data_IF_930127048685
#
_entry.id   IF_930127048685
#
_cell.length_a   1.000
_cell.length_b   1.000
_cell.length_c   1.000
_cell.angle_alpha   90.00
_cell.angle_beta   90.00
_cell.angle_gamma   90.00
#
_symmetry.space_group_name_H-M   'P 1'
#
loop_
_entity.id
_entity.type
_entity.pdbx_description
1 polymer ?
#
# COMPACT_ATOMS: atom_id res chain seq x y z
N UNK A 1 -8.63 6.73 -11.81
CA UNK A 1 -7.67 7.27 -10.61
C UNK A 1 -7.95 6.36 -9.83
N UNK A 2 -6.52 5.10 -8.93
CA UNK A 2 -6.80 4.89 -7.57
C UNK A 2 -5.99 5.62 -6.38
N UNK A 3 -6.97 6.71 -5.63
CA UNK A 3 -6.69 7.30 -4.39
C UNK A 3 -6.97 6.40 -3.05
N UNK A 4 -7.91 5.46 -2.88
CA UNK A 4 -8.06 4.75 -2.10
C UNK A 4 -8.11 3.26 -1.88
N UNK A 5 -7.91 3.03 -0.39
CA UNK A 5 -7.73 1.29 -0.94
C UNK A 5 -9.38 0.53 -1.49
N UNK A 6 -10.30 1.13 -1.76
CA UNK A 6 -11.28 0.89 -2.61
C UNK A 6 -11.35 1.02 -3.82
N UNK A 7 -10.53 1.78 -4.26
CA UNK A 7 -10.34 1.93 -5.58
C UNK A 7 -9.21 0.61 -5.85
N UNK A 8 -8.38 0.66 -5.35
CA UNK A 8 -7.15 -0.25 -5.64
C UNK A 8 -8.13 -1.99 -5.60
N UNK A 9 -8.76 -2.22 -4.44
CA UNK A 9 -9.89 -2.97 -5.04
C UNK A 9 -11.03 -3.96 -5.87
N UNK A 10 -11.16 -2.24 -6.36
CA UNK A 10 -12.18 -2.60 -7.36
C UNK A 10 -11.49 -2.65 -8.84
N UNK A 11 -10.31 -2.05 -8.97
CA UNK A 11 -9.54 -1.96 -9.93
C UNK A 11 -8.51 -3.72 -10.03
N UNK A 12 -8.24 -4.69 -8.80
CA UNK A 12 -7.58 -5.65 -8.24
C UNK A 12 -6.35 -5.46 -8.68
N UNK A 13 -5.78 -4.25 -8.01
CA UNK A 13 -4.49 -3.95 -8.12
C UNK A 13 -3.44 -4.01 -6.57
N UNK A 14 -2.45 -4.25 -6.88
CA UNK A 14 -1.84 -4.33 -5.73
C UNK A 14 -1.18 -2.87 -5.80
N UNK A 15 -0.69 -2.77 -4.33
CA UNK A 15 -0.09 -2.10 -3.86
C UNK A 15 1.48 -1.86 -3.61
N UNK A 16 2.30 -1.09 -4.52
CA UNK A 16 4.18 -0.64 -3.66
C UNK A 16 3.76 -0.13 -2.96
N UNK A 17 4.36 -0.72 -1.51
CA UNK A 17 4.92 -0.02 0.12
C UNK A 17 6.54 -0.32 -0.06
N UNK A 18 7.10 1.56 -0.16
CA UNK A 18 8.42 1.69 0.04
C UNK A 18 9.02 2.43 1.12
N UNK A 19 10.25 2.32 1.38
CA UNK A 19 10.79 3.11 2.16
C UNK A 19 11.84 4.07 1.86
N UNK A 20 11.23 5.37 1.70
CA UNK A 20 11.98 6.77 1.17
C UNK A 20 13.61 6.72 2.07
N UNK A 21 13.71 5.85 3.28
CA UNK A 21 14.81 5.87 4.08
C UNK A 21 16.25 5.27 3.40
N UNK A 22 15.59 3.92 3.33
CA UNK A 22 16.37 2.40 3.38
C UNK A 22 15.95 2.18 1.96
N UNK A 23 15.22 2.26 1.07
CA UNK A 23 14.62 1.92 -0.16
C UNK A 23 14.14 0.21 0.09
N UNK A 24 14.13 0.00 1.04
CA UNK A 24 13.09 -0.92 1.02
C UNK A 24 11.45 -1.38 0.41
N UNK A 25 11.49 -1.87 -0.18
CA UNK A 25 9.69 -2.28 -0.64
C UNK A 25 9.14 -3.54 -0.67
N UNK A 26 8.16 -3.79 -0.66
CA UNK A 26 7.16 -4.67 -0.68
C UNK A 26 5.85 -4.45 -1.24
N UNK A 27 5.42 -5.75 -1.96
CA UNK A 27 3.89 -5.63 -2.34
C UNK A 27 2.91 -5.86 -1.13
N UNK A 28 1.75 -4.92 -1.58
CA UNK A 28 0.75 -4.75 -0.34
C UNK A 28 -0.77 -5.22 -1.02
N UNK A 29 -0.92 -6.11 -0.31
CA UNK A 29 -2.89 -6.61 -0.78
C UNK A 29 -3.67 -5.67 -0.26
N UNK A 30 -4.37 -4.47 -0.75
CA UNK A 30 -5.34 -3.64 -0.12
C UNK A 30 -6.13 -4.23 0.76
N UNK A 31 -7.22 -5.29 0.08
CA UNK A 31 -7.81 -6.14 0.71
C UNK A 31 -7.44 -6.32 2.42
N UNK A 32 -6.41 -6.99 2.70
CA UNK A 32 -5.48 -7.01 3.69
C UNK A 32 -5.60 -6.14 4.28
N UNK A 33 -4.70 -4.55 4.04
CA UNK A 33 -4.94 -3.35 4.60
C UNK A 33 -6.51 -3.11 5.09
N UNK A 34 -7.78 -3.39 4.26
CA UNK A 34 -8.85 -2.85 4.51
C UNK A 34 -8.82 -3.29 5.54
N UNK A 35 -8.99 -4.62 5.89
CA UNK A 35 -9.37 -5.68 6.96
C UNK A 35 -9.04 -5.50 8.44
N UNK A 36 -7.97 -5.03 8.07
CA UNK A 36 -7.04 -4.14 9.51
C UNK A 36 -7.08 -3.02 9.91
N UNK A 37 -7.05 -2.37 9.15
CA UNK A 37 -6.84 -0.43 9.62
C UNK A 37 -8.41 0.37 8.66
N UNK A 38 -9.39 -0.30 8.14
CA UNK A 38 -10.46 -0.03 7.41
C UNK A 38 -10.22 0.60 6.25
N UNK A 39 -11.45 1.84 5.87
CA UNK A 39 -11.24 2.62 4.94
C UNK A 39 -10.04 3.50 4.64
N UNK A 40 -9.10 3.68 3.52
CA UNK A 40 -8.08 4.83 4.02
C UNK A 40 -7.88 5.08 2.34
N UNK A 41 -7.43 6.66 2.26
CA UNK A 41 -6.74 7.11 1.12
C UNK A 41 -5.29 6.57 1.28
N UNK A 42 -4.64 6.60 -0.12
CA UNK A 42 -3.13 5.93 -0.18
C UNK A 42 -2.51 7.09 0.67
N UNK A 43 -2.81 8.48 0.69
CA UNK A 43 -2.08 9.43 1.50
C UNK A 43 -2.24 8.76 2.29
N UNK A 44 -3.39 8.80 3.66
CA UNK A 44 -3.09 8.35 4.91
C UNK A 44 -2.67 7.36 5.31
N UNK A 45 -2.97 6.30 4.18
CA UNK A 45 -1.89 5.13 4.81
C UNK A 45 -0.38 5.24 4.54
N UNK A 46 0.13 5.95 3.52
CA UNK A 46 1.38 6.15 3.70
C UNK A 46 2.12 7.10 5.14
N UNK A 47 1.42 8.37 5.89
CA UNK A 47 1.45 8.56 6.73
C UNK A 47 1.30 7.54 7.98
N UNK A 48 0.95 6.55 8.07
CA UNK A 48 1.06 5.76 9.07
C UNK A 48 2.31 4.33 8.77
N UNK A 49 2.66 4.26 7.67
CA UNK A 49 3.57 3.57 7.25
C UNK A 49 4.67 3.56 8.28
N UNK A 50 5.61 2.25 8.82
CA UNK A 50 6.65 2.63 9.67
C UNK A 50 7.77 1.12 8.75
N UNK A 51 8.53 1.78 8.16
CA UNK A 51 9.58 0.57 7.89
C UNK A 51 9.89 -0.50 8.92
N UNK A 52 10.05 -1.84 8.40
CA UNK A 52 10.10 -2.97 9.60
C UNK A 52 11.62 -2.94 9.09
N UNK A 53 12.54 -2.65 8.13
CA UNK A 53 13.88 -2.32 8.41
C UNK A 53 14.51 -1.36 9.07
N UNK A 54 14.52 -0.47 8.88
CA UNK A 54 15.45 0.79 9.15
C UNK A 54 14.21 1.34 10.43
N UNK A 55 12.85 0.90 10.82
CA UNK A 55 11.84 1.90 11.27
C UNK A 55 11.45 3.34 11.41
N UNK A 56 12.07 3.74 10.30
CA UNK A 56 11.81 5.54 9.68
C UNK A 56 10.06 5.04 9.33
N UNK A 57 8.98 6.53 9.68
CA UNK A 57 8.18 6.85 8.85
C UNK A 57 8.25 7.20 7.90
N UNK A 58 8.66 6.91 7.22
CA UNK A 58 9.26 7.45 5.60
C UNK A 58 8.52 6.35 4.39
N UNK A 59 7.19 5.95 4.70
CA UNK A 59 6.78 5.27 3.77
C UNK A 59 6.33 6.03 3.02
N UNK A 60 5.63 5.60 1.51
CA UNK A 60 5.59 5.91 0.64
C UNK A 60 4.53 4.61 -0.33
N UNK A 61 3.51 4.95 -1.16
CA UNK A 61 2.52 3.58 -1.58
C UNK A 61 1.87 4.45 -2.61
N UNK A 62 2.08 3.38 -3.87
CA UNK A 62 1.83 2.90 -4.99
C UNK A 62 0.85 1.99 -5.36
N UNK A 63 -0.16 2.57 -6.68
CA UNK A 63 -0.45 1.39 -7.27
C UNK A 63 0.44 0.44 -7.89
N UNK A 64 0.23 -0.55 -8.00
CA UNK A 64 0.88 -1.72 -9.03
C UNK A 64 0.46 -2.07 -9.71
N UNK A 65 1.19 -1.44 -11.34
CA UNK A 65 0.45 -2.07 -12.88
C UNK A 65 0.02 -3.60 -12.21
N UNK A 66 0.69 -4.66 -11.67
CA UNK A 66 0.13 -5.97 -11.25
C UNK A 66 -1.01 -6.08 -10.62
N UNK A 67 -1.97 -7.01 -11.29
CA UNK A 67 -3.53 -7.96 -11.13
C UNK A 67 -2.90 -8.51 -9.85
N UNK A 68 -3.71 -8.28 -8.53
CA UNK A 68 -3.43 -9.35 -7.66
C UNK A 68 -4.12 -11.32 -8.56
N UNK A 69 -3.38 -11.84 -8.44
CA UNK A 69 -3.20 -12.96 -9.06
C UNK A 69 -5.02 -13.63 -8.97
N UNK A 70 -6.43 -13.73 -9.34
CA UNK A 70 -7.60 -14.05 -9.74
C UNK A 70 -7.56 -15.62 -9.20
N UNK A 71 -6.95 -16.58 -8.77
CA UNK A 71 -7.21 -17.30 -8.43
C UNK A 71 -7.99 -18.03 -7.20
#
# INVERSE_FOLDING_TARGET
>A
MIETLSDACRARRLLWAFCLACGHAHRVDPRKVMLLAGELTLRDLQKRLKCERCRQKRGHVLPHDEEWDGR
#
